data_IF_149266803965
#
_entry.id   IF_149266803965
#
_cell.length_a   1.000
_cell.length_b   1.000
_cell.length_c   1.000
_cell.angle_alpha   90.00
_cell.angle_beta   90.00
_cell.angle_gamma   90.00
#
_symmetry.space_group_name_H-M   'P 1'
#
loop_
_entity.id
_entity.type
_entity.pdbx_description
1 polymer ?
#
# COMPACT_ATOMS: atom_id res chain seq x y z
N UNK A 1 -11.25 -2.20 3.09
CA UNK A 1 -10.23 -1.74 3.74
C UNK A 1 -9.85 -2.87 4.32
N UNK A 2 -10.14 -3.66 5.14
CA UNK A 2 -10.11 -4.45 6.40
C UNK A 2 -9.59 -5.77 5.81
N UNK A 3 -9.74 -6.30 4.39
CA UNK A 3 -8.83 -7.25 3.62
C UNK A 3 -7.46 -7.36 3.55
N UNK A 4 -7.45 -5.83 2.66
CA UNK A 4 -5.96 -5.64 2.17
C UNK A 4 -5.02 -5.21 3.27
N UNK A 5 -5.56 -4.62 4.25
CA UNK A 5 -4.53 -4.70 5.78
C UNK A 5 -4.28 -6.00 6.01
N UNK A 6 -4.70 -6.96 6.23
CA UNK A 6 -4.93 -8.33 6.81
C UNK A 6 -3.78 -9.05 5.82
N UNK A 7 -4.35 -9.09 4.71
CA UNK A 7 -3.35 -9.86 3.88
C UNK A 7 -2.00 -9.35 3.64
N UNK A 8 -1.72 -7.91 3.71
CA UNK A 8 -0.28 -7.61 4.24
C UNK A 8 0.27 -7.51 4.85
N UNK A 9 -0.24 -7.81 6.26
CA UNK A 9 0.22 -8.30 7.59
C UNK A 9 0.18 -9.52 7.68
N UNK A 10 -0.30 -10.25 7.09
CA UNK A 10 -0.20 -12.23 7.11
C UNK A 10 1.36 -12.46 5.91
N UNK A 11 1.24 -11.67 4.72
CA UNK A 11 2.01 -12.01 3.44
C UNK A 11 3.39 -11.07 3.36
N UNK A 12 3.49 -9.81 3.89
CA UNK A 12 4.78 -8.88 3.37
C UNK A 12 5.13 -8.60 5.29
N UNK A 13 5.35 -9.67 5.49
CA UNK A 13 5.89 -9.94 7.17
C UNK A 13 8.23 -9.52 7.10
N UNK A 14 8.20 -8.69 8.15
CA UNK A 14 9.77 -8.65 8.03
C UNK A 14 10.41 -10.08 7.59
N UNK A 15 11.53 -9.69 6.65
CA UNK A 15 12.13 -11.16 5.74
C UNK A 15 11.79 -11.48 4.80
N UNK A 16 10.05 -10.97 4.37
CA UNK A 16 9.57 -11.34 2.83
C UNK A 16 10.27 -10.52 1.75
N UNK A 17 10.53 -11.23 0.47
CA UNK A 17 11.74 -10.53 -0.35
C UNK A 17 10.76 -9.77 -1.36
N UNK A 18 11.46 -9.02 -2.43
CA UNK A 18 10.92 -8.16 -3.05
C UNK A 18 10.26 -8.58 -4.30
N UNK A 19 10.74 -9.56 -4.78
CA UNK A 19 9.78 -10.61 -5.14
C UNK A 19 8.03 -11.29 -4.99
N UNK A 20 8.17 -11.38 -3.84
CA UNK A 20 6.94 -11.96 -3.27
C UNK A 20 6.13 -10.66 -2.91
N UNK A 21 6.83 -9.20 -2.45
CA UNK A 21 6.47 -8.02 -2.47
C UNK A 21 5.83 -7.90 -3.90
N UNK A 22 6.27 -7.79 -5.05
CA UNK A 22 6.29 -7.42 -6.51
C UNK A 22 4.52 -8.41 -6.75
N UNK A 23 4.91 -9.63 -6.16
CA UNK A 23 3.72 -10.37 -6.75
C UNK A 23 2.06 -10.02 -5.85
N UNK A 24 2.27 -10.16 -4.64
CA UNK A 24 1.23 -9.23 -3.54
C UNK A 24 0.38 -8.20 -4.40
N UNK A 25 1.45 -6.85 -4.73
CA UNK A 25 1.36 -5.86 -5.60
C UNK A 25 0.09 -5.85 -6.73
N UNK A 26 0.70 -6.97 -7.84
CA UNK A 26 0.06 -6.94 -8.60
C UNK A 26 -1.38 -8.07 -8.73
N UNK A 27 -1.46 -9.15 -7.49
CA UNK A 27 -2.34 -9.74 -6.91
C UNK A 27 -3.85 -8.94 -6.42
N UNK A 28 -3.20 -7.78 -5.80
CA UNK A 28 -4.49 -6.68 -5.48
C UNK A 28 -4.27 -5.34 -6.19
N UNK A 29 -3.55 -5.87 -7.58
CA UNK A 29 -4.07 -4.57 -8.85
C UNK A 29 -3.20 -3.21 -8.38
N UNK A 30 -2.14 -3.41 -7.34
CA UNK A 30 -1.82 -1.77 -6.88
C UNK A 30 -0.33 -2.05 -7.78
N UNK A 31 -0.04 -1.17 -8.51
CA UNK A 31 1.44 -0.40 -9.00
C UNK A 31 2.19 -0.78 -8.46
N UNK A 32 3.80 -1.35 -8.47
CA UNK A 32 4.42 -2.02 -7.75
C UNK A 32 5.82 -0.60 -7.87
N UNK A 33 5.66 0.55 -7.14
CA UNK A 33 6.43 1.35 -7.12
C UNK A 33 8.04 1.55 -6.52
N UNK A 34 9.07 1.14 -6.64
CA UNK A 34 10.41 0.92 -5.78
C UNK A 34 11.04 2.18 -5.69
N UNK A 35 11.25 3.26 -4.87
CA UNK A 35 12.15 4.46 -4.88
C UNK A 35 12.94 3.75 -3.76
N UNK A 36 14.52 4.29 -3.74
CA UNK A 36 15.79 4.80 -2.56
C UNK A 36 14.97 5.94 -1.64
N UNK A 37 14.97 5.54 -0.57
CA UNK A 37 14.68 6.65 0.96
C UNK A 37 15.73 6.78 1.47
N UNK A 38 17.07 7.21 1.40
CA UNK A 38 18.16 7.15 2.61
C UNK A 38 18.94 6.19 2.32
N UNK A 39 19.26 4.95 3.15
CA UNK A 39 20.13 3.94 3.35
C UNK A 39 18.77 2.38 3.11
N UNK A 40 17.57 3.02 2.68
CA UNK A 40 16.75 2.06 2.33
C UNK A 40 15.93 2.00 1.30
N UNK A 41 15.38 0.99 0.55
CA UNK A 41 13.91 1.47 -0.40
C UNK A 41 12.54 1.39 0.12
N UNK A 42 11.57 1.92 -0.67
CA UNK A 42 10.17 2.22 -0.07
C UNK A 42 9.17 1.68 -1.16
N UNK A 43 8.49 0.22 -1.33
CA UNK A 43 7.93 -0.12 -2.62
C UNK A 43 6.41 0.62 -1.82
N UNK A 44 5.87 1.69 -3.09
CA UNK A 44 4.85 2.20 -2.73
C UNK A 44 3.76 1.98 -3.82
N UNK A 45 2.59 1.53 -4.02
CA UNK A 45 1.31 1.11 -4.62
C UNK A 45 0.10 1.88 -4.40
N UNK A 46 -0.66 2.85 -5.11
CA UNK A 46 -2.06 3.42 -4.89
C UNK A 46 -3.37 3.06 -5.84
N UNK A 47 -4.10 2.25 -5.32
CA UNK A 47 -5.54 2.26 -6.10
C UNK A 47 -6.43 3.21 -5.89
N UNK A 48 -7.26 4.03 -6.79
CA UNK A 48 -8.21 4.60 -6.98
C UNK A 48 -9.90 3.40 -6.51
N UNK A 49 -10.45 3.70 -5.49
CA UNK A 49 -11.20 3.04 -5.33
C UNK A 49 -12.78 3.85 -5.45
N UNK A 50 -13.99 3.33 -6.10
CA UNK A 50 -14.97 3.99 -6.00
C UNK A 50 -16.27 3.69 -5.58
N UNK A 51 -17.06 4.01 -4.70
CA UNK A 51 -18.30 4.20 -3.85
C UNK A 51 -17.63 3.39 -2.09
N UNK A 52 -17.12 4.16 -1.54
CA UNK A 52 -16.94 4.45 -0.19
C UNK A 52 -17.66 5.23 0.60
N UNK A 53 -17.94 4.50 1.67
CA UNK A 53 -19.00 5.92 2.60
C UNK A 53 -18.05 6.88 2.96
N UNK A 54 -18.05 7.92 1.88
CA UNK A 54 -17.40 8.83 2.45
C UNK A 54 -17.68 10.13 3.52
N UNK A 55 -16.62 10.47 4.27
CA UNK A 55 -17.05 11.74 5.73
C UNK A 55 -18.06 12.79 5.22
N UNK A 56 -18.98 13.28 5.87
CA UNK A 56 -19.84 14.78 5.52
C UNK A 56 -18.53 15.32 5.27
N UNK A 57 -18.65 16.20 4.22
CA UNK A 57 -17.52 17.12 3.60
C UNK A 57 -17.06 16.50 2.28
N UNK A 58 -16.96 15.03 2.21
CA UNK A 58 -16.37 14.87 0.98
C UNK A 58 -17.34 15.35 -0.13
N UNK A 59 -17.20 15.99 -1.69
CA UNK A 59 -17.94 15.55 -2.50
C UNK A 59 -17.72 14.46 -3.61
N UNK A 60 -17.33 13.66 -3.11
CA UNK A 60 -17.11 11.96 -4.16
C UNK A 60 -17.17 11.02 -2.82
N UNK A 61 -17.43 10.01 -3.34
CA UNK A 61 -17.17 8.85 -2.90
C UNK A 61 -15.81 8.11 -2.97
N UNK A 62 -14.90 8.83 -3.91
CA UNK A 62 -13.60 8.09 -4.56
C UNK A 62 -12.78 8.11 -3.27
N UNK A 63 -11.94 7.03 -2.92
CA UNK A 63 -10.69 7.14 -2.26
C UNK A 63 -10.10 6.54 -2.51
N UNK A 64 -8.26 7.00 -2.24
CA UNK A 64 -7.23 6.30 -2.70
C UNK A 64 -6.54 5.29 -1.64
N UNK A 65 -6.44 4.00 -1.89
CA UNK A 65 -6.05 3.26 -1.32
C UNK A 65 -4.62 3.08 -1.23
N UNK A 66 -3.71 2.83 -0.86
CA UNK A 66 -2.18 2.88 -0.76
C UNK A 66 -1.84 2.02 0.22
N UNK A 67 -0.91 0.97 -0.54
CA UNK A 67 -0.13 0.21 0.29
C UNK A 67 1.91 0.81 0.23
N UNK A 68 2.53 0.78 1.58
CA UNK A 68 3.75 0.92 1.52
C UNK A 68 4.43 0.11 2.55
N UNK A 69 5.47 -0.12 1.52
CA UNK A 69 6.41 -1.40 2.55
C UNK A 69 7.78 -0.52 2.55
N UNK A 70 8.26 -0.86 3.22
CA UNK A 70 10.15 -0.60 3.71
C UNK A 70 10.58 -1.94 3.19
N UNK A 71 11.92 -1.96 2.51
CA UNK A 71 13.02 -2.87 2.04
C UNK A 71 14.08 -2.04 2.66
N UNK A 72 15.00 -3.53 2.63
CA UNK A 72 16.33 -3.31 2.34
C UNK A 72 16.85 -3.06 1.10
N UNK A 73 18.16 -2.29 1.29
CA UNK A 73 18.73 -2.00 -0.05
C UNK A 73 19.03 -3.23 -1.01
N UNK A 74 18.98 -4.58 -0.24
CA UNK A 74 18.88 -5.73 -1.25
C UNK A 74 17.84 -6.75 -1.14
N UNK A 75 16.51 -5.57 -0.89
CA UNK A 75 15.56 -6.17 -1.52
C UNK A 75 14.78 -6.96 -0.81
N UNK A 76 14.95 -6.54 1.29
CA UNK A 76 14.13 -7.42 1.84
C UNK A 76 13.19 -6.55 2.58
N UNK A 77 11.62 -6.90 3.41
CA UNK A 77 10.98 -6.36 4.11
C UNK A 77 11.90 -5.76 5.45
N UNK A 78 12.09 -5.25 5.80
CA UNK A 78 12.25 -4.22 7.07
C UNK A 78 11.29 -4.09 7.82
N UNK A 79 10.25 -3.53 7.48
CA UNK A 79 9.25 -2.98 8.64
C UNK A 79 8.12 -3.62 8.03
N UNK A 80 6.85 -3.36 9.35
CA UNK A 80 5.42 -3.68 9.10
C UNK A 80 4.87 -2.74 7.68
N UNK A 81 4.24 -3.30 6.81
CA UNK A 81 3.71 -2.62 5.82
C UNK A 81 2.37 -1.62 6.61
N UNK A 82 2.44 -0.59 5.89
CA UNK A 82 1.76 -0.04 5.78
C UNK A 82 0.06 0.36 5.60
N UNK A 83 -1.06 0.34 5.61
CA UNK A 83 -2.16 -0.19 4.57
C UNK A 83 -2.79 1.58 5.21
N UNK A 84 -3.02 2.72 4.33
CA UNK A 84 -3.42 3.81 4.30
C UNK A 84 -4.51 4.14 3.49
N UNK A 85 -5.86 4.67 3.38
CA UNK A 85 -6.86 5.46 2.56
C UNK A 85 -7.06 6.68 2.88
N UNK A 86 -7.27 7.42 2.50
CA UNK A 86 -7.91 8.67 1.94
C UNK A 86 -8.77 9.21 0.98
N UNK A 87 -9.90 9.41 1.54
CA UNK A 87 -10.66 10.11 0.62
C UNK A 87 -10.56 11.13 -0.37
N UNK A 88 -10.69 11.07 -1.17
CA UNK A 88 -10.37 12.59 -2.36
C UNK A 88 -11.51 13.38 -2.51
N UNK A 89 -11.94 14.49 -2.84
CA UNK A 89 -12.43 15.69 -3.25
C UNK A 89 -13.29 16.14 -1.74
N UNK A 90 -12.32 16.15 -0.14
CA UNK A 90 -12.83 16.82 0.95
C UNK A 90 -12.71 18.18 0.95
N UNK A 91 -14.41 18.99 1.33
CA UNK A 91 -14.05 20.20 1.70
C UNK A 91 -13.54 20.41 3.49
#
# INVERSE_FOLDING_TARGET
>A
MTQLKKDAHEKLRIGTREDTVNEFFEAHGLPFNVFRSGNHKEGVGTIQVQGGCAPRGCGSEDALIGLRVELSLDGTVIAEPVVGAQFTNCL
#
